data_IF_353305993398
#
_entry.id   IF_353305993398
#
_cell.length_a   1.000
_cell.length_b   1.000
_cell.length_c   1.000
_cell.angle_alpha   90.00
_cell.angle_beta   90.00
_cell.angle_gamma   90.00
#
_symmetry.space_group_name_H-M   'P 1'
#
loop_
_entity.id
_entity.type
_entity.pdbx_description
1 polymer ?
#
# COMPACT_ATOMS: atom_id res chain seq x y z
N UNK A 1 -10.16 -6.97 23.52
CA UNK A 1 -9.22 -7.53 22.95
C UNK A 1 -9.18 -7.04 21.58
N UNK A 2 -8.14 -6.93 21.16
CA UNK A 2 -8.02 -5.87 19.77
C UNK A 2 -8.20 -7.09 18.94
N UNK A 3 -9.33 -6.60 17.93
CA UNK A 3 -9.36 -7.35 16.70
C UNK A 3 -7.75 -7.17 15.71
N UNK A 4 -7.59 -8.59 15.57
CA UNK A 4 -6.34 -8.83 14.70
C UNK A 4 -6.80 -8.58 13.53
N UNK A 5 -8.04 -8.65 12.77
CA UNK A 5 -8.55 -8.61 11.41
C UNK A 5 -8.48 -6.89 11.00
N UNK A 6 -7.98 -7.08 10.10
CA UNK A 6 -7.99 -5.49 9.30
C UNK A 6 -9.38 -6.18 8.16
N UNK A 7 -10.11 -5.01 7.70
CA UNK A 7 -11.35 -4.67 6.53
C UNK A 7 -10.75 -3.68 5.67
N UNK A 8 -10.37 -3.55 4.39
CA UNK A 8 -9.47 -3.10 3.32
C UNK A 8 -10.67 -3.17 2.14
N UNK A 9 -10.67 -2.32 1.48
CA UNK A 9 -11.35 -1.75 0.26
C UNK A 9 -10.11 -1.20 -0.82
N UNK A 10 -9.12 -2.06 -1.83
CA UNK A 10 -8.58 -1.60 -2.98
C UNK A 10 -8.69 -1.35 -4.00
N UNK A 11 -8.68 0.12 -4.40
CA UNK A 11 -8.24 0.81 -5.74
C UNK A 11 -7.51 1.09 -6.49
N UNK A 12 -7.47 0.33 -7.87
CA UNK A 12 -6.06 1.04 -8.88
C UNK A 12 -6.39 2.39 -9.20
N UNK A 13 -5.14 3.35 -8.87
CA UNK A 13 -5.47 4.85 -9.80
C UNK A 13 -4.48 5.16 -10.71
N UNK A 14 -4.73 6.12 -11.78
CA UNK A 14 -3.83 6.35 -12.54
C UNK A 14 -2.57 7.03 -12.07
N UNK A 15 -3.04 8.29 -10.92
CA UNK A 15 -2.50 9.09 -10.30
C UNK A 15 -2.60 9.68 -8.96
N UNK A 16 -2.01 10.27 -8.38
CA UNK A 16 -2.53 11.22 -7.34
C UNK A 16 -3.20 12.12 -7.45
N UNK A 17 -4.27 12.71 -6.86
CA UNK A 17 -5.11 14.05 -7.60
C UNK A 17 -3.87 14.90 -6.66
N UNK A 18 -3.97 16.01 -7.46
CA UNK A 18 -3.14 17.17 -6.98
C UNK A 18 -3.81 17.66 -5.28
N UNK A 19 -4.99 17.52 -5.81
CA UNK A 19 -5.78 18.40 -4.34
C UNK A 19 -5.44 17.54 -3.19
N UNK A 20 -5.22 16.23 -3.28
CA UNK A 20 -4.88 15.58 -1.95
C UNK A 20 -3.19 15.57 -1.77
N UNK A 21 -2.40 16.66 -2.14
CA UNK A 21 -1.17 16.72 -1.93
C UNK A 21 -1.13 18.31 -1.05
N UNK A 22 -1.03 18.58 0.25
CA UNK A 22 -1.04 19.94 0.78
C UNK A 22 0.17 20.67 0.73
N UNK A 23 1.17 19.64 -0.32
CA UNK A 23 2.58 20.22 0.21
C UNK A 23 3.84 19.92 1.23
N UNK A 24 2.66 19.19 2.72
CA UNK A 24 3.73 18.13 3.78
C UNK A 24 4.08 17.08 3.21
N UNK A 25 5.43 16.77 3.98
CA UNK A 25 5.87 15.80 3.75
C UNK A 25 5.01 14.22 4.00
N UNK A 26 4.73 13.64 3.06
CA UNK A 26 3.37 12.18 3.33
C UNK A 26 4.44 11.34 4.16
N UNK A 27 3.63 10.20 4.27
CA UNK A 27 4.25 9.28 5.65
C UNK A 27 5.32 8.41 4.28
N UNK A 28 6.39 8.82 4.32
CA UNK A 28 7.01 7.51 3.64
C UNK A 28 7.24 6.34 4.31
N UNK A 29 7.53 5.34 3.46
CA UNK A 29 7.46 4.18 3.89
C UNK A 29 8.34 3.46 3.52
N UNK A 30 9.38 2.71 4.11
CA UNK A 30 10.27 2.10 3.57
C UNK A 30 10.13 0.50 4.34
N UNK A 31 9.79 -0.84 3.59
CA UNK A 31 8.92 -1.69 4.10
C UNK A 31 9.93 -3.10 3.41
N UNK A 32 10.03 -3.92 3.59
CA UNK A 32 10.68 -5.48 3.53
C UNK A 32 10.01 -6.55 3.92
N UNK A 33 9.81 -7.37 2.96
CA UNK A 33 9.34 -8.65 3.19
C UNK A 33 10.35 -9.88 3.18
N UNK A 34 10.30 -10.76 4.48
CA UNK A 34 11.21 -12.04 4.67
C UNK A 34 10.52 -12.99 4.01
N UNK A 35 8.99 -13.13 4.17
CA UNK A 35 8.18 -14.24 4.12
C UNK A 35 7.21 -13.66 3.35
N UNK A 36 7.09 -14.26 2.15
CA UNK A 36 5.96 -14.24 1.73
C UNK A 36 5.60 -15.76 0.61
N UNK A 37 4.58 -16.36 1.69
CA UNK A 37 4.37 -17.50 0.88
C UNK A 37 2.91 -18.33 0.88
N UNK A 38 2.29 -18.41 0.33
CA UNK A 38 0.91 -18.76 0.38
C UNK A 38 -0.14 -18.47 1.47
N UNK A 39 0.11 -16.81 0.82
CA UNK A 39 -0.51 -15.06 1.11
C UNK A 39 -0.36 -15.23 2.54
N UNK A 40 0.71 -15.93 3.36
CA UNK A 40 1.52 -15.57 4.40
C UNK A 40 2.65 -14.63 4.48
N UNK A 41 2.38 -13.64 5.54
CA UNK A 41 3.82 -13.19 4.73
C UNK A 41 4.49 -12.45 6.56
N UNK A 42 5.72 -12.32 6.24
CA UNK A 42 6.75 -11.61 7.60
C UNK A 42 7.19 -9.89 7.07
N UNK A 43 6.87 -9.06 7.36
CA UNK A 43 7.21 -7.70 6.78
C UNK A 43 7.57 -6.60 7.91
N UNK A 44 9.12 -6.39 8.14
CA UNK A 44 9.47 -5.37 8.78
C UNK A 44 9.23 -3.52 7.86
N UNK A 45 8.83 -2.90 8.51
CA UNK A 45 8.40 -1.33 7.68
C UNK A 45 8.49 -0.47 8.81
N UNK A 46 9.51 0.75 8.27
CA UNK A 46 9.86 1.82 8.95
C UNK A 46 9.00 2.97 8.10
N UNK A 47 8.95 3.95 9.19
CA UNK A 47 8.31 4.79 8.64
C UNK A 47 8.43 6.76 9.06
N UNK A 48 8.66 7.37 7.95
CA UNK A 48 8.82 9.16 8.56
C UNK A 48 7.54 9.85 8.05
N UNK A 49 7.60 11.12 8.40
CA UNK A 49 6.89 12.04 7.88
C UNK A 49 7.98 13.52 7.70
N UNK A 50 8.62 13.25 7.77
CA UNK A 50 9.82 14.08 7.80
C UNK A 50 10.51 14.60 6.39
N UNK A 51 10.73 13.71 5.39
CA UNK A 51 11.28 13.49 4.04
C UNK A 51 10.28 13.48 3.09
N UNK A 52 10.33 14.16 1.81
CA UNK A 52 9.75 14.45 0.86
C UNK A 52 10.57 13.49 -0.19
N UNK A 53 10.29 12.31 -0.28
CA UNK A 53 11.59 11.62 -1.78
C UNK A 53 10.05 11.59 -2.92
N UNK A 54 10.45 11.76 -3.70
CA UNK A 54 10.03 11.81 -5.27
C UNK A 54 9.90 10.19 -5.76
N UNK A 55 8.59 9.50 -6.24
CA UNK A 55 8.73 7.92 -6.37
C UNK A 55 8.82 7.56 -7.66
N UNK A 56 10.11 7.51 -7.93
CA UNK A 56 10.50 7.71 -9.42
C UNK A 56 10.68 6.25 -9.66
N UNK A 57 10.77 5.67 -11.24
CA UNK A 57 12.04 3.66 -11.37
C UNK A 57 12.93 4.47 -10.58
N UNK A 58 13.43 5.35 -10.34
CA UNK A 58 15.17 5.22 -9.80
C UNK A 58 15.06 5.15 -8.38
N UNK A 59 13.83 5.56 -7.90
CA UNK A 59 14.02 5.75 -5.70
C UNK A 59 14.75 4.06 -5.61
N UNK A 60 15.63 4.24 -5.03
CA UNK A 60 16.29 3.19 -4.48
C UNK A 60 15.37 3.10 -2.64
N UNK A 61 14.84 1.98 -1.99
CA UNK A 61 14.46 2.14 -1.13
C UNK A 61 15.92 2.34 0.26
N UNK A 62 16.80 0.93 -0.44
CA UNK A 62 17.95 1.02 0.65
C UNK A 62 19.07 2.35 0.59
N UNK A 63 18.93 2.80 -0.24
CA UNK A 63 19.82 4.41 -0.22
C UNK A 63 19.12 5.43 -0.04
N UNK A 64 17.81 5.32 0.05
CA UNK A 64 16.28 6.17 0.51
C UNK A 64 16.68 6.26 2.40
N UNK A 65 16.85 4.74 2.65
CA UNK A 65 17.18 4.40 4.53
C UNK A 65 17.73 4.25 4.64
N UNK A 66 19.01 4.07 4.30
CA UNK A 66 20.66 4.45 4.71
C UNK A 66 20.98 5.53 4.57
N UNK A 67 20.47 6.84 3.72
CA UNK A 67 21.18 8.03 3.30
C UNK A 67 20.43 9.04 4.73
N UNK A 68 19.21 8.34 5.10
CA UNK A 68 18.14 8.89 5.91
C UNK A 68 17.99 8.73 7.24
N UNK A 69 18.69 7.51 8.00
CA UNK A 69 18.34 6.77 8.90
C UNK A 69 17.77 7.47 10.25
N UNK A 70 17.81 8.20 10.46
CA UNK A 70 17.76 8.98 11.39
C UNK A 70 16.13 9.49 11.88
N UNK A 71 15.98 10.10 10.46
CA UNK A 71 14.79 10.80 10.21
C UNK A 71 13.54 9.31 10.33
N UNK A 72 13.99 8.04 10.17
CA UNK A 72 12.79 6.78 10.22
C UNK A 72 12.66 6.72 12.04
N UNK A 73 12.03 7.36 12.55
CA UNK A 73 11.52 7.21 14.46
C UNK A 73 10.38 6.08 14.25
N UNK A 74 9.84 5.66 13.48
CA UNK A 74 8.60 4.80 13.90
C UNK A 74 8.99 3.99 12.92
N UNK A 75 9.07 2.38 14.20
CA UNK A 75 8.99 0.69 12.88
C UNK A 75 8.49 -0.44 13.52
N UNK A 76 8.17 -1.43 12.48
CA UNK A 76 7.28 -2.15 13.14
C UNK A 76 7.25 -3.46 12.32
N UNK A 77 7.52 -4.38 13.21
CA UNK A 77 7.56 -6.30 12.48
C UNK A 77 6.03 -6.65 12.78
N UNK A 78 5.59 -7.18 11.43
CA UNK A 78 4.10 -7.58 11.12
C UNK A 78 4.07 -8.94 10.52
N UNK A 79 3.37 -9.25 10.96
CA UNK A 79 2.76 -11.19 11.19
C UNK A 79 1.65 -11.21 10.18
N UNK A 80 1.28 -11.39 8.81
CA UNK A 80 0.13 -11.65 8.23
C UNK A 80 -0.46 -13.03 7.96
N UNK A 81 -1.83 -13.08 8.21
CA UNK A 81 -2.09 -14.81 7.44
C UNK A 81 -2.93 -14.02 6.04
N UNK A 82 -3.40 -15.73 5.47
CA UNK A 82 -4.24 -15.45 4.23
C UNK A 82 -4.93 -14.25 3.79
N UNK A 83 -4.98 -13.84 2.88
CA UNK A 83 -6.34 -12.31 2.66
C UNK A 83 -7.43 -13.42 1.91
N UNK A 84 -8.72 -13.18 2.11
CA UNK A 84 -9.68 -13.67 1.62
C UNK A 84 -11.09 -12.45 2.50
N UNK A 85 -11.24 -12.13 0.56
CA UNK A 85 -12.29 -11.08 0.13
C UNK A 85 -12.42 -9.78 1.19
N UNK A 86 -10.62 -8.78 1.15
CA UNK A 86 -10.40 -8.17 1.65
C UNK A 86 -10.57 -8.42 3.42
N UNK A 87 -10.28 -9.48 4.01
CA UNK A 87 -10.40 -9.88 5.24
C UNK A 87 -8.96 -10.43 5.60
N UNK A 88 -8.22 -10.30 6.68
CA UNK A 88 -7.02 -11.18 6.99
C UNK A 88 -6.32 -10.77 8.54
N UNK A 89 -6.01 -12.02 9.01
CA UNK A 89 -5.12 -11.74 10.21
C UNK A 89 -4.25 -11.04 10.03
N UNK A 90 -3.77 -9.75 10.80
CA UNK A 90 -2.46 -9.05 10.75
C UNK A 90 -2.09 -8.21 12.21
N UNK A 91 -0.82 -9.11 12.39
CA UNK A 91 -0.24 -8.65 13.95
C UNK A 91 0.67 -8.41 14.13
N UNK A 92 0.70 -6.77 14.19
CA UNK A 92 1.43 -5.87 14.69
C UNK A 92 2.17 -5.31 15.56
N UNK A 93 3.72 -5.56 15.80
CA UNK A 93 4.65 -4.62 17.01
C UNK A 93 5.40 -3.51 16.55
N UNK A 94 5.50 -2.59 17.26
CA UNK A 94 6.71 -1.59 17.32
C UNK A 94 7.87 -2.58 17.50
N UNK A 95 8.72 -1.98 16.80
CA UNK A 95 10.42 -2.02 17.21
C UNK A 95 11.07 -1.09 17.31
N UNK A 96 12.55 -1.10 17.51
CA UNK A 96 13.42 -0.16 17.88
C UNK A 96 13.73 0.11 15.98
N UNK A 97 13.64 1.35 15.64
CA UNK A 97 13.98 1.97 14.47
C UNK A 97 15.32 1.61 14.17
N UNK A 98 16.52 1.44 14.54
CA UNK A 98 17.72 0.99 14.03
C UNK A 98 17.83 -0.28 13.77
N UNK A 99 17.13 -0.71 14.97
CA UNK A 99 17.09 -2.57 14.43
C UNK A 99 16.60 -2.83 13.39
N UNK A 100 15.61 -2.09 12.97
CA UNK A 100 14.49 -2.29 12.03
C UNK A 100 14.82 -1.67 10.92
N UNK A 101 16.00 -0.99 10.94
CA UNK A 101 17.20 -0.38 9.50
C UNK A 101 18.40 -1.39 9.41
N UNK A 102 18.63 -1.94 10.43
CA UNK A 102 19.89 -2.97 9.64
C UNK A 102 19.24 -4.45 9.63
N UNK A 103 17.80 -4.54 9.73
CA UNK A 103 17.01 -5.97 9.35
C UNK A 103 16.98 -5.40 7.51
N UNK A 104 16.04 -4.66 7.26
CA UNK A 104 15.56 -3.95 5.92
C UNK A 104 16.87 -3.97 5.11
N UNK A 105 18.03 -3.37 5.61
CA UNK A 105 19.76 -3.61 5.09
C UNK A 105 20.29 -4.91 4.76
N UNK A 106 19.79 -5.73 5.24
CA UNK A 106 20.28 -7.61 5.01
C UNK A 106 19.51 -8.18 4.19
N UNK A 107 18.33 -7.72 4.21
CA UNK A 107 17.67 -8.91 2.99
C UNK A 107 16.22 -8.19 3.25
N UNK A 108 15.25 -9.72 3.00
CA UNK A 108 13.96 -9.43 2.02
C UNK A 108 13.81 -8.64 1.28
N UNK A 109 12.30 -8.27 0.73
CA UNK A 109 12.75 -7.55 -1.00
C UNK A 109 11.61 -6.48 -0.49
N UNK A 110 12.67 -5.45 -0.30
CA UNK A 110 12.31 -3.99 0.04
C UNK A 110 11.56 -3.47 -1.35
N UNK A 111 10.63 -2.71 -0.62
CA UNK A 111 9.29 -1.70 -1.02
C UNK A 111 9.43 -0.01 -0.88
N UNK A 112 9.47 0.95 -1.16
CA UNK A 112 9.53 2.10 -0.88
C UNK A 112 7.98 3.13 -1.22
N UNK A 113 7.13 3.94 -1.11
CA UNK A 113 6.15 4.40 -1.27
C UNK A 113 6.17 5.53 -0.23
N UNK A 114 5.09 6.33 -1.18
CA UNK A 114 4.67 7.83 0.16
C UNK A 114 3.16 7.44 -0.28
N UNK A 115 2.71 7.44 1.29
CA UNK A 115 1.04 7.55 1.97
C UNK A 115 0.75 8.59 2.16
N UNK A 116 -0.24 9.05 1.45
CA UNK A 116 -1.11 10.14 1.85
C UNK A 116 -2.49 10.01 2.14
N UNK A 117 -3.10 10.54 3.08
CA UNK A 117 -3.88 10.54 4.20
C UNK A 117 -4.99 11.20 3.71
N UNK A 118 -6.37 10.98 3.37
CA UNK A 118 -7.70 11.84 3.15
C UNK A 118 -8.99 11.27 3.88
N UNK A 119 -9.85 12.56 4.28
CA UNK A 119 -11.06 12.41 4.34
C UNK A 119 -11.63 12.32 3.72
N UNK A 120 -12.90 11.52 2.41
CA UNK A 120 -13.68 11.72 1.85
C UNK A 120 -14.74 10.59 1.48
N UNK A 121 -15.83 12.19 1.94
CA UNK A 121 -17.45 11.42 1.99
C UNK A 121 -17.40 11.20 3.76
N UNK A 122 -17.41 9.69 3.82
CA UNK A 122 -17.29 8.99 5.54
C UNK A 122 -16.60 8.49 5.65
N UNK A 123 -15.21 8.29 5.05
CA UNK A 123 -14.00 6.96 5.05
C UNK A 123 -12.94 7.98 4.94
N UNK A 124 -11.75 7.06 5.67
CA UNK A 124 -10.75 7.27 5.49
C UNK A 124 -10.16 6.61 4.47
N UNK A 125 -9.13 7.58 3.31
CA UNK A 125 -8.34 6.86 2.66
C UNK A 125 -6.77 6.71 2.95
N UNK A 126 -6.51 6.04 2.26
CA UNK A 126 -4.88 6.00 2.18
C UNK A 126 -4.92 5.86 0.49
N UNK A 127 -3.84 6.78 0.25
CA UNK A 127 -3.57 7.06 -1.13
C UNK A 127 -2.04 6.44 -1.06
N UNK A 128 -1.39 5.43 -1.82
CA UNK A 128 -0.19 4.58 -1.92
C UNK A 128 0.23 4.98 -3.38
N UNK A 129 1.37 5.89 -2.94
CA UNK A 129 2.47 6.46 -4.44
C UNK A 129 3.58 5.72 -4.40
N UNK A 130 3.79 4.58 -5.29
CA UNK A 130 5.08 3.53 -5.09
C UNK A 130 6.29 4.26 -5.77
N UNK A 131 7.35 4.09 -5.23
CA UNK A 131 8.78 4.20 -5.93
C UNK A 131 9.43 2.84 -6.44
N UNK A 132 10.74 3.18 -7.18
CA UNK A 132 11.39 1.96 -7.75
C UNK A 132 10.68 1.04 -8.46
N UNK A 133 10.89 -0.26 -8.76
CA UNK A 133 10.47 -1.13 -9.28
C UNK A 133 9.04 -1.32 -9.58
N UNK A 134 8.22 -0.79 -8.65
CA UNK A 134 6.78 -0.41 -8.37
C UNK A 134 6.08 0.44 -8.88
N UNK A 135 7.14 1.67 -9.33
CA UNK A 135 6.75 2.74 -10.01
C UNK A 135 6.21 2.55 -11.35
N UNK A 136 4.92 3.33 -12.01
CA UNK A 136 4.35 4.50 -11.09
C UNK A 136 3.08 4.57 -10.70
N UNK A 137 2.79 3.25 -9.68
CA UNK A 137 2.20 2.34 -9.33
C UNK A 137 1.28 3.38 -8.21
N UNK A 138 -0.27 3.61 -8.51
CA UNK A 138 -0.60 4.05 -6.95
C UNK A 138 -2.00 3.24 -6.42
N UNK A 139 -2.18 3.03 -5.58
CA UNK A 139 -3.14 2.50 -4.88
C UNK A 139 -3.56 3.11 -3.57
N UNK A 140 -4.94 3.41 -4.02
CA UNK A 140 -6.27 3.93 -3.11
C UNK A 140 -7.17 2.93 -2.20
N UNK A 141 -6.95 2.98 -1.31
CA UNK A 141 -7.17 2.11 0.11
C UNK A 141 -8.41 2.60 1.18
N UNK A 142 -9.30 2.41 1.12
CA UNK A 142 -10.48 2.56 2.56
C UNK A 142 -10.27 1.37 3.67
N UNK A 143 -9.66 1.48 4.84
CA UNK A 143 -10.20 0.67 5.53
C UNK A 143 -11.16 1.58 6.66
N UNK A 144 -12.02 0.20 7.20
CA UNK A 144 -12.60 0.45 8.92
C UNK A 144 -12.38 -0.56 9.52
N UNK A 145 -12.76 -0.30 10.73
CA UNK A 145 -12.86 -1.38 12.19
C UNK A 145 -14.06 -2.67 11.74
N UNK A 146 -14.23 -2.65 10.57
CA UNK A 146 -15.40 -3.96 9.96
C UNK A 146 -15.59 -3.95 8.93
N UNK A 147 -16.39 -4.86 8.07
CA UNK A 147 -16.05 -4.86 6.83
C UNK A 147 -16.97 -3.53 6.32
N UNK A 148 -15.79 -2.96 5.06
CA UNK A 148 -15.83 -1.63 4.23
C UNK A 148 -17.20 -1.97 2.94
N UNK A 149 -18.68 -1.43 3.28
CA UNK A 149 -19.43 -1.77 2.88
C UNK A 149 -20.13 -0.45 2.42
N UNK A 150 -20.79 -0.26 1.40
CA UNK A 150 -21.63 0.95 0.68
C UNK A 150 -20.43 2.18 0.72
N UNK A 151 -19.72 2.01 0.24
CA UNK A 151 -18.26 3.26 -0.06
C UNK A 151 -18.93 4.23 -0.95
N UNK A 152 -18.65 5.75 -0.59
CA UNK A 152 -18.49 6.31 -1.85
C UNK A 152 -16.70 6.25 -2.39
N UNK A 153 -16.65 5.71 -3.70
CA UNK A 153 -15.79 5.31 -4.31
C UNK A 153 -15.26 6.63 -5.25
N UNK A 154 -14.11 7.43 -4.74
CA UNK A 154 -13.96 9.02 -5.02
C UNK A 154 -13.59 8.48 -6.87
N UNK A 155 -13.73 9.97 -7.28
CA UNK A 155 -13.31 9.62 -9.18
C UNK A 155 -12.40 9.09 -9.55
N UNK A 156 -11.18 9.35 -8.85
CA UNK A 156 -9.70 8.98 -8.78
C UNK A 156 -9.41 7.46 -8.70
N UNK A 157 -10.52 6.76 -8.21
CA UNK A 157 -10.60 5.13 -8.22
C UNK A 157 -10.93 4.12 -9.35
N UNK A 158 -10.14 3.80 -10.32
CA UNK A 158 -10.60 3.47 -11.66
C UNK A 158 -11.28 1.73 -11.74
N UNK A 159 -10.42 1.08 -11.10
CA UNK A 159 -10.58 -0.24 -10.89
C UNK A 159 -10.42 -0.57 -9.69
N UNK A 160 -11.50 -1.87 -8.74
CA UNK A 160 -11.19 -2.33 -7.67
C UNK A 160 -10.40 -3.59 -7.62
N UNK A 161 -9.48 -3.58 -7.16
CA UNK A 161 -8.16 -4.89 -6.78
C UNK A 161 -8.07 -5.42 -5.29
N UNK A 162 -9.50 -4.98 -4.52
CA UNK A 162 -9.11 -6.12 -3.37
C UNK A 162 -8.87 -7.44 -3.40
N UNK A 163 -9.25 -8.07 -4.32
CA UNK A 163 -8.73 -9.65 -4.46
C UNK A 163 -7.73 -9.84 -5.37
N UNK A 164 -7.47 -8.94 -5.95
CA UNK A 164 -6.38 -9.48 -6.67
C UNK A 164 -4.73 -9.32 -5.54
N UNK A 165 -4.35 -10.35 -5.40
CA UNK A 165 -3.06 -10.63 -5.00
C UNK A 165 -1.68 -10.06 -5.78
N UNK A 166 -1.41 -9.60 -7.04
CA UNK A 166 -0.63 -8.71 -7.51
C UNK A 166 -0.64 -7.59 -6.53
N UNK A 167 -1.52 -6.96 -6.27
CA UNK A 167 -1.20 -5.21 -5.76
C UNK A 167 -1.15 -5.78 -4.15
N UNK A 168 -1.38 -6.78 -3.94
CA UNK A 168 -1.16 -6.93 -2.55
C UNK A 168 0.74 -6.29 -2.33
N UNK A 169 1.31 -5.63 -1.11
CA UNK A 169 2.55 -5.31 -1.00
C UNK A 169 3.15 -6.33 -1.22
N UNK A 170 2.95 -7.60 -0.67
CA UNK A 170 3.72 -8.82 -1.01
C UNK A 170 4.05 -9.96 -2.09
N UNK A 171 2.71 -9.14 -2.97
CA UNK A 171 2.56 -9.19 -4.48
C UNK A 171 3.79 -8.66 -5.07
N UNK A 172 4.00 -7.53 -4.71
CA UNK A 172 4.48 -5.88 -5.54
C UNK A 172 6.00 -6.66 -4.49
N UNK A 173 6.45 -7.05 -3.65
CA UNK A 173 7.56 -7.52 -3.25
C UNK A 173 8.17 -8.54 -3.92
N UNK A 174 6.97 -9.86 -4.34
CA UNK A 174 7.82 -10.99 -5.09
C UNK A 174 7.69 -10.56 -6.18
N UNK A 175 6.71 -10.03 -7.43
CA UNK A 175 6.86 -9.76 -8.48
C UNK A 175 6.73 -8.20 -9.03
N UNK A 176 7.46 -7.08 -8.54
CA UNK A 176 7.25 -5.94 -8.81
C UNK A 176 6.62 -5.30 -9.85
N UNK A 177 5.72 -4.65 -9.39
CA UNK A 177 4.44 -4.07 -10.98
C UNK A 177 5.01 -3.60 -12.23
N UNK A 178 6.36 -3.31 -12.67
CA UNK A 178 6.79 -3.01 -13.77
C UNK A 178 6.95 -4.65 -14.48
N UNK A 179 6.73 -5.47 -13.81
CA UNK A 179 7.25 -6.90 -14.42
C UNK A 179 5.82 -7.27 -15.33
N UNK A 180 4.98 -6.71 -15.00
CA UNK A 180 3.39 -6.78 -15.56
C UNK A 180 2.48 -5.97 -15.50
N UNK A 181 2.99 -4.53 -15.66
CA UNK A 181 2.31 -3.23 -15.77
C UNK A 181 1.68 -3.22 -17.22
N UNK A 182 2.69 -3.80 -18.25
CA UNK A 182 2.14 -3.62 -19.34
C UNK A 182 0.93 -4.34 -19.53
N UNK A 183 1.05 -5.59 -18.84
CA UNK A 183 -0.50 -6.82 -18.88
C UNK A 183 -1.54 -6.41 -18.15
N UNK A 184 -1.51 -5.94 -17.21
CA UNK A 184 -2.58 -5.44 -16.74
C UNK A 184 -3.20 -3.80 -17.53
N UNK A 185 -2.62 -3.39 -17.72
CA UNK A 185 -2.97 -2.02 -18.76
C UNK A 185 -3.43 -2.61 -19.93
N UNK A 186 -3.67 -3.78 -20.75
CA UNK A 186 -4.71 -4.80 -21.67
C UNK A 186 -5.82 -5.19 -21.14
N UNK A 187 -5.34 -5.94 -19.77
CA UNK A 187 -6.54 -6.43 -18.98
C UNK A 187 -7.61 -5.34 -19.17
N UNK A 188 -7.08 -3.89 -18.40
CA UNK A 188 -8.09 -3.18 -18.01
C UNK A 188 -8.53 -2.45 -19.66
N UNK A 189 -8.04 -2.52 -20.56
CA UNK A 189 -8.45 -2.01 -21.76
C UNK A 189 -9.53 -2.85 -22.58
N UNK A 190 -8.67 -3.75 -22.49
CA UNK A 190 -10.08 -5.34 -23.29
C UNK A 190 -11.25 -5.67 -22.15
N UNK A 191 -11.24 -4.98 -20.63
CA UNK A 191 -12.06 -5.43 -20.08
C UNK A 191 -13.40 -4.36 -19.55
N UNK A 192 -12.52 -3.38 -19.58
CA UNK A 192 -12.73 -1.99 -18.67
C UNK A 192 -12.86 -2.44 -17.11
N UNK A 193 -12.76 -1.14 -16.29
CA UNK A 193 -12.60 -1.35 -14.83
C UNK A 193 -13.79 -2.22 -13.84
N UNK A 194 -13.15 -2.91 -13.29
CA UNK A 194 -14.19 -3.92 -12.39
C UNK A 194 -14.25 -3.18 -11.00
N UNK A 195 -15.32 -3.41 -10.64
CA UNK A 195 -16.17 -3.05 -9.25
C UNK A 195 -16.77 -4.73 -8.34
N UNK A 196 -16.42 -4.68 -7.36
CA UNK A 196 -17.17 -6.18 -6.99
C UNK A 196 -18.48 -5.42 -6.07
N UNK A 197 -19.29 -6.34 -6.51
CA UNK A 197 -20.47 -6.60 -5.95
C UNK A 197 -21.43 -6.62 -4.55
N UNK A 198 -20.43 -7.37 -4.04
CA UNK A 198 -20.72 -8.69 -2.91
C UNK A 198 -20.56 -7.33 -1.46
N UNK A 199 -19.85 -6.26 -1.86
CA UNK A 199 -19.25 -4.89 -0.67
C UNK A 199 -20.91 -4.30 -0.36
N UNK A 200 -22.18 -4.35 -1.29
CA UNK A 200 -23.16 -3.98 -0.79
C UNK A 200 -23.75 -3.22 -1.36
N UNK A 201 -23.71 -1.38 -1.78
CA UNK A 201 -24.52 -0.59 -2.50
C UNK A 201 -23.67 0.26 -2.00
N UNK A 202 -22.47 0.55 -3.17
CA UNK A 202 -21.53 1.36 -3.37
C UNK A 202 -21.66 2.62 -4.22
N UNK A 203 -21.73 3.99 -3.96
CA UNK A 203 -21.93 4.69 -4.92
C UNK A 203 -20.76 5.52 -5.10
N UNK A 204 -20.57 5.99 -6.74
CA UNK A 204 -19.60 6.97 -7.24
C UNK A 204 -19.30 8.05 -6.83
N UNK A 205 -18.08 9.17 -6.28
CA UNK A 205 -18.30 10.26 -6.63
C UNK A 205 -18.50 11.57 -8.02
N UNK A 206 -19.10 11.95 -8.00
CA UNK A 206 -19.54 12.87 -9.49
C UNK A 206 -18.55 13.79 -9.82
#
# INVERSE_FOLDING_TARGET
MRDDFEYERRFFCHELPEELDDGSAPILIVQSYYVHQDNYALRVRLQTTRIREAMTPGTDPLAVLRDNRSAFAQAFVTVKGPSVGGTRYEAERDIDPDIAAELVMRGGAPIIKNRYSAWIGEDGWNIDVFGGRNAPLVVAEAERSGPVTNLVIPRFCVSEITDDARFSNDGLASRPYADWAADYARELDDHGPRMLTFFGKDRREE
#
